data_IF_204210451362
#
_entry.id   IF_204210451362
#
_cell.length_a   1.000
_cell.length_b   1.000
_cell.length_c   1.000
_cell.angle_alpha   90.00
_cell.angle_beta   90.00
_cell.angle_gamma   90.00
#
_symmetry.space_group_name_H-M   'P 1'
#
loop_
_entity.id
_entity.type
_entity.pdbx_description
1 polymer ?
#
# COMPACT_ATOMS: atom_id res chain seq x y z
N UNK A 1 -2.43 -26.74 2.40
CA UNK A 1 -1.37 -25.56 2.24
C UNK A 1 -2.20 -24.24 2.33
N UNK A 2 -2.07 -23.89 2.91
CA UNK A 2 -2.39 -22.02 2.67
C UNK A 2 -1.63 -21.60 1.83
N UNK A 3 -1.96 -21.18 0.54
CA UNK A 3 -1.29 -20.63 -1.27
C UNK A 3 -0.45 -19.43 -0.36
N UNK A 4 0.53 -19.47 -0.19
CA UNK A 4 1.45 -17.84 -0.45
C UNK A 4 0.86 -16.86 -0.96
N UNK A 5 0.68 -15.73 -0.80
CA UNK A 5 -0.08 -14.38 -1.23
C UNK A 5 1.39 -13.42 -0.94
N UNK A 6 0.73 -12.27 -1.72
CA UNK A 6 1.41 -10.84 -1.64
C UNK A 6 0.84 -9.83 -0.71
N UNK A 7 1.39 -8.95 -0.16
CA UNK A 7 1.36 -8.05 0.64
C UNK A 7 1.37 -6.49 0.18
N UNK A 8 0.73 -5.77 -0.57
CA UNK A 8 0.41 -4.97 -1.35
C UNK A 8 0.22 -3.59 -0.60
N UNK A 9 1.01 -2.67 -0.03
CA UNK A 9 1.01 -1.69 0.91
C UNK A 9 0.91 -0.31 0.16
N UNK A 10 0.10 0.64 -0.04
CA UNK A 10 -0.18 1.79 -1.10
C UNK A 10 -0.32 2.65 -0.07
N UNK A 11 0.71 3.53 -0.11
CA UNK A 11 0.58 5.07 0.20
C UNK A 11 -0.01 6.06 -0.50
N UNK A 12 -1.09 6.67 0.19
CA UNK A 12 -1.40 8.10 -1.03
C UNK A 12 -1.78 9.12 -0.04
N UNK A 13 -1.89 10.65 -1.02
CA UNK A 13 -2.19 11.68 -0.08
C UNK A 13 -3.40 12.36 -1.24
N UNK A 14 -3.06 13.44 -0.90
CA UNK A 14 -3.37 14.70 -2.08
C UNK A 14 -3.25 13.82 -3.67
N UNK A 15 -4.76 13.91 -4.38
CA UNK A 15 -4.58 13.81 -5.51
C UNK A 15 -4.73 11.76 -5.94
N UNK A 16 -4.59 11.27 -4.46
CA UNK A 16 -4.24 10.03 -4.66
C UNK A 16 -5.68 9.30 -4.90
N UNK A 17 -6.52 9.87 -4.79
CA UNK A 17 -8.14 9.14 -4.99
C UNK A 17 -7.92 8.57 -5.92
N UNK A 18 -7.52 9.55 -7.13
CA UNK A 18 -7.55 9.10 -9.17
C UNK A 18 -6.93 8.11 -8.92
N UNK A 19 -5.56 7.92 -8.96
CA UNK A 19 -4.70 7.50 -8.80
C UNK A 19 -5.19 5.79 -8.25
N UNK A 20 -6.06 5.61 -7.09
CA UNK A 20 -6.21 4.42 -6.71
C UNK A 20 -7.34 4.16 -7.30
N UNK A 21 -8.08 4.71 -7.78
CA UNK A 21 -9.15 3.85 -8.91
C UNK A 21 -8.74 3.48 -10.29
N UNK A 22 -7.78 4.62 -10.66
CA UNK A 22 -6.94 3.70 -12.07
C UNK A 22 -6.46 2.67 -11.65
N UNK A 23 -5.78 2.56 -10.62
CA UNK A 23 -5.07 1.07 -10.37
C UNK A 23 -5.68 0.44 -9.76
N UNK A 24 -6.77 0.36 -9.18
CA UNK A 24 -7.83 -0.96 -8.67
C UNK A 24 -8.68 -1.29 -10.17
N UNK A 25 -9.17 -0.59 -11.13
CA UNK A 25 -9.92 -0.85 -12.13
C UNK A 25 -8.76 -1.96 -12.89
N UNK A 26 -7.79 -2.10 -12.71
CA UNK A 26 -6.73 -3.01 -13.73
C UNK A 26 -5.94 -4.28 -12.50
N UNK A 27 -6.96 -4.47 -11.33
CA UNK A 27 -6.67 -5.64 -10.66
C UNK A 27 -7.89 -6.74 -10.44
N UNK A 28 -7.67 -7.78 -11.38
CA UNK A 28 -8.38 -8.67 -11.51
C UNK A 28 -8.89 -9.66 -9.87
N UNK A 29 -9.98 -9.84 -9.74
CA UNK A 29 -10.45 -10.24 -8.25
C UNK A 29 -9.95 -11.54 -7.80
N UNK A 30 -8.89 -12.53 -8.70
CA UNK A 30 -8.05 -13.53 -8.23
C UNK A 30 -6.78 -13.15 -8.20
N UNK A 31 -6.24 -12.01 -7.84
CA UNK A 31 -4.61 -11.58 -7.85
C UNK A 31 -4.38 -12.32 -6.37
N UNK A 32 -3.34 -12.85 -6.56
CA UNK A 32 -3.00 -13.42 -4.78
C UNK A 32 -2.46 -12.97 -4.29
N UNK A 33 -3.31 -11.53 -4.13
CA UNK A 33 -2.47 -10.55 -2.87
C UNK A 33 -3.40 -10.23 -1.77
N UNK A 34 -3.47 -9.17 -1.12
CA UNK A 34 -3.90 -8.49 0.18
C UNK A 34 -3.49 -7.30 -0.47
N UNK A 35 -4.35 -5.89 0.02
CA UNK A 35 -4.06 -4.42 -0.46
C UNK A 35 -4.10 -4.10 1.01
N UNK A 36 -3.54 -2.92 1.55
CA UNK A 36 -3.43 -2.29 2.14
C UNK A 36 -3.36 -0.86 1.80
N UNK A 37 -4.52 0.11 1.92
CA UNK A 37 -4.31 1.55 1.24
C UNK A 37 -4.40 2.35 2.36
N UNK A 38 -3.68 2.76 2.72
CA UNK A 38 -2.64 4.19 3.82
C UNK A 38 -2.90 5.16 3.01
N UNK A 39 -4.54 6.18 3.38
CA UNK A 39 -4.80 7.18 3.14
C UNK A 39 -4.78 8.39 4.14
N UNK A 40 -3.78 9.78 4.14
CA UNK A 40 -4.29 10.57 4.92
C UNK A 40 -5.79 11.22 4.94
N UNK A 41 -6.24 10.55 6.36
CA UNK A 41 -7.92 11.21 6.69
C UNK A 41 -8.14 12.20 7.12
N UNK A 42 -8.84 12.96 7.37
CA UNK A 42 -9.00 14.12 8.41
C UNK A 42 -10.04 12.99 9.15
N UNK A 43 -9.52 13.63 10.82
CA UNK A 43 -9.94 12.88 11.65
C UNK A 43 -11.17 13.16 12.04
N UNK A 44 -12.11 14.15 11.52
CA UNK A 44 -13.04 15.01 12.08
C UNK A 44 -14.60 14.38 11.05
N UNK A 45 -13.70 13.70 10.43
CA UNK A 45 -15.29 13.05 9.27
C UNK A 45 -14.95 11.64 9.14
N UNK A 46 -15.66 11.05 8.93
CA UNK A 46 -15.82 9.43 8.97
C UNK A 46 -15.51 9.39 7.10
N UNK A 47 -14.33 8.13 7.00
CA UNK A 47 -14.02 8.10 5.82
C UNK A 47 -15.00 7.29 4.61
N UNK A 48 -15.24 7.42 3.18
CA UNK A 48 -16.01 7.18 2.78
C UNK A 48 -15.33 6.94 1.37
N UNK A 49 -13.77 6.09 1.12
CA UNK A 49 -13.28 5.68 0.92
C UNK A 49 -13.52 3.97 0.48
N UNK A 50 -14.02 3.58 1.13
CA UNK A 50 -14.88 2.34 0.64
C UNK A 50 -16.31 2.90 -0.41
N UNK A 51 -16.48 3.96 -0.32
CA UNK A 51 -17.66 4.27 -0.96
C UNK A 51 -17.35 4.18 -2.42
N UNK A 52 -16.24 5.17 -2.28
CA UNK A 52 -15.28 5.86 -3.79
C UNK A 52 -14.52 4.59 -3.93
N UNK A 53 -14.03 3.81 -3.70
CA UNK A 53 -13.35 2.64 -4.20
C UNK A 53 -14.58 1.66 -4.93
N UNK A 54 -15.29 0.57 -4.13
CA UNK A 54 -16.20 0.02 -4.49
C UNK A 54 -16.75 0.07 -5.86
N UNK A 55 -17.14 0.85 -7.09
CA UNK A 55 -17.53 0.89 -8.20
C UNK A 55 -16.10 0.59 -9.20
N UNK A 56 -14.92 0.62 -8.63
CA UNK A 56 -13.60 0.30 -9.38
C UNK A 56 -12.64 -1.11 -9.30
N UNK A 57 -13.03 -2.25 -8.01
CA UNK A 57 -12.65 -3.43 -8.11
C UNK A 57 -14.12 -4.30 -7.58
N UNK A 58 -13.42 -5.53 -8.19
CA UNK A 58 -13.88 -6.69 -7.84
C UNK A 58 -13.59 -7.36 -6.29
N UNK A 59 -12.41 -7.08 -5.62
CA UNK A 59 -12.03 -7.27 -4.61
C UNK A 59 -12.72 -6.99 -3.31
N UNK A 60 -13.36 -7.49 -1.99
CA UNK A 60 -13.65 -7.15 -0.98
C UNK A 60 -13.17 -6.18 -0.36
N UNK A 61 -13.77 -4.89 0.06
CA UNK A 61 -13.32 -3.97 0.96
C UNK A 61 -13.50 -3.71 2.23
N UNK A 62 -12.64 -3.82 2.93
CA UNK A 62 -12.82 -4.01 4.42
C UNK A 62 -12.15 -2.59 5.00
N UNK A 63 -13.40 -2.01 5.57
CA UNK A 63 -12.76 -0.65 6.82
C UNK A 63 -12.26 -2.04 8.19
N UNK A 64 -10.54 -0.97 8.58
CA UNK A 64 -10.04 -2.14 9.91
C UNK A 64 -9.74 -1.12 10.73
N UNK A 65 -11.11 -1.35 11.65
CA UNK A 65 -11.37 -0.81 13.02
C UNK A 65 -11.01 -1.50 14.07
N UNK A 66 -10.79 -2.52 13.93
CA UNK A 66 -10.10 -3.78 14.95
C UNK A 66 -9.28 -4.10 13.97
N UNK A 67 -8.05 -5.34 14.96
CA UNK A 67 -7.34 -6.33 14.45
C UNK A 67 -8.31 -7.08 13.74
N UNK A 68 -7.19 -7.15 12.31
CA UNK A 68 -8.22 -8.36 11.12
C UNK A 68 -6.72 -9.41 10.42
N UNK A 69 -7.10 -11.07 9.96
CA UNK A 69 -6.10 -11.83 9.94
C UNK A 69 -6.05 -11.13 7.69
N UNK A 70 -5.31 -10.87 7.48
CA UNK A 70 -5.36 -10.72 5.86
C UNK A 70 -5.43 -11.74 5.42
N UNK A 71 -5.99 -11.66 3.97
CA UNK A 71 -5.94 -12.47 3.11
C UNK A 71 -6.24 -12.28 1.67
N UNK A 72 -6.42 -12.41 1.12
CA UNK A 72 -5.60 -12.45 -0.50
C UNK A 72 -7.17 -12.11 -1.62
N UNK A 73 -7.35 -11.13 -2.06
CA UNK A 73 -8.24 -11.07 -2.67
C UNK A 73 -9.28 -9.67 -1.85
N UNK A 74 -8.71 -9.19 -0.83
CA UNK A 74 -9.28 -8.09 -0.17
C UNK A 74 -8.30 -6.67 -0.21
N UNK A 75 -9.29 -5.84 0.10
CA UNK A 75 -8.49 -4.37 -0.06
C UNK A 75 -8.96 -3.57 1.62
N UNK A 76 -7.94 -3.68 2.00
CA UNK A 76 -8.05 -3.05 3.42
C UNK A 76 -7.65 -1.75 3.72
N UNK A 77 -8.69 -0.79 4.34
CA UNK A 77 -8.88 0.71 4.70
C UNK A 77 -8.59 0.99 5.83
N UNK A 78 -7.20 1.71 5.92
CA UNK A 78 -7.76 2.32 7.30
C UNK A 78 -8.83 2.86 8.02
N UNK A 79 -9.06 3.18 9.19
CA UNK A 79 -9.81 4.16 9.86
C UNK A 79 -9.28 5.44 10.29
N UNK A 80 -9.75 6.36 10.25
CA UNK A 80 -9.48 7.90 10.74
C UNK A 80 -9.27 8.02 12.43
N UNK A 81 -7.87 8.59 12.54
CA UNK A 81 -7.37 8.33 14.25
C UNK A 81 -7.37 7.19 14.44
N UNK A 82 -6.54 6.35 13.25
CA UNK A 82 -5.82 4.75 13.40
C UNK A 82 -4.40 5.21 12.60
N UNK A 83 -3.61 3.95 12.98
CA UNK A 83 -2.13 3.97 12.61
C UNK A 83 -2.58 2.38 12.53
N UNK A 84 -2.01 1.56 11.32
CA UNK A 84 -2.05 0.06 10.99
C UNK A 84 -0.63 -0.31 11.42
N UNK A 85 -0.36 -1.87 11.73
CA UNK A 85 0.84 -2.62 11.71
C UNK A 85 0.46 -3.79 11.13
N UNK A 86 1.73 -4.74 10.98
CA UNK A 86 1.72 -5.94 11.04
C UNK A 86 2.17 -6.63 11.97
N UNK A 87 1.82 -7.42 12.07
CA UNK A 87 1.86 -8.76 12.98
C UNK A 87 1.49 -10.33 13.05
N UNK A 88 2.29 -11.14 12.87
CA UNK A 88 1.81 -12.62 12.62
C UNK A 88 0.59 -12.89 11.06
N UNK A 89 0.67 -11.85 10.30
CA UNK A 89 -0.04 -11.54 9.19
C UNK A 89 -1.49 -10.92 9.72
N UNK A 90 -1.70 -10.64 11.02
CA UNK A 90 -2.65 -9.76 11.41
C UNK A 90 -2.51 -8.27 11.07
N UNK A 91 -3.23 -7.63 10.61
CA UNK A 91 -2.83 -6.36 10.51
C UNK A 91 -3.72 -5.90 12.15
N UNK A 92 -2.63 -4.82 13.02
CA UNK A 92 -3.12 -4.13 13.80
C UNK A 92 -3.15 -3.02 14.14
N UNK A 93 -4.21 -2.74 15.29
CA UNK A 93 -4.67 -1.28 14.60
C UNK A 93 -4.29 -0.44 16.11
N UNK A 94 -3.95 0.79 15.72
CA UNK A 94 -3.55 1.42 17.10
C UNK A 94 -4.09 2.50 16.77
N UNK A 95 -4.14 3.59 17.86
CA UNK A 95 -5.09 4.80 17.52
C UNK A 95 -3.39 5.90 17.81
N UNK A 96 -4.15 6.71 17.01
CA UNK A 96 -3.08 7.72 15.40
C UNK A 96 -2.40 8.63 17.35
N UNK A 97 -1.82 8.69 17.32
CA UNK A 97 -0.78 10.19 18.41
C UNK A 97 -1.18 11.01 17.74
N UNK A 98 -1.96 12.08 18.21
CA UNK A 98 -2.58 13.60 18.01
C UNK A 98 -1.02 14.28 17.76
N UNK A 99 -0.36 14.16 18.38
CA UNK A 99 0.76 14.80 18.60
C UNK A 99 2.16 14.68 17.80
N UNK A 100 2.15 13.63 16.88
CA UNK A 100 3.10 13.15 16.22
C UNK A 100 2.56 13.69 14.58
N UNK A 101 3.28 13.72 13.76
CA UNK A 101 3.02 13.98 12.34
C UNK A 101 2.46 12.69 11.92
N UNK A 102 1.70 12.91 10.60
CA UNK A 102 0.83 11.63 9.90
C UNK A 102 1.78 10.76 8.96
N UNK A 103 2.68 10.04 9.93
CA UNK A 103 3.58 8.93 9.26
C UNK A 103 2.76 7.83 9.05
N UNK A 104 1.90 7.85 9.02
CA UNK A 104 1.34 5.96 8.50
C UNK A 104 1.45 5.58 7.87
N UNK A 105 1.91 5.90 6.29
CA UNK A 105 2.91 4.69 5.57
C UNK A 105 4.18 4.30 6.15
N UNK A 106 4.83 5.02 6.48
CA UNK A 106 6.41 4.58 7.10
C UNK A 106 6.22 3.87 8.11
N UNK A 107 5.10 4.00 8.87
CA UNK A 107 4.94 3.13 10.32
C UNK A 107 4.29 1.21 9.68
N UNK A 108 3.81 1.46 8.85
CA UNK A 108 2.91 0.36 7.88
C UNK A 108 4.00 0.29 7.09
N UNK A 109 4.56 0.57 6.18
CA UNK A 109 5.82 -0.18 5.16
C UNK A 109 6.83 -0.79 6.29
N UNK A 110 7.18 0.16 7.16
CA UNK A 110 8.54 -0.94 8.22
C UNK A 110 8.07 -1.92 8.65
N UNK A 111 7.08 -1.95 9.29
CA UNK A 111 6.23 -3.59 9.53
C UNK A 111 6.09 -4.73 8.65
N UNK A 112 5.51 -4.03 7.20
CA UNK A 112 5.53 -4.45 6.36
C UNK A 112 7.18 -5.17 5.78
N UNK A 113 7.93 -4.46 5.89
CA UNK A 113 9.47 -4.92 5.66
C UNK A 113 9.67 -6.71 6.23
N UNK A 114 9.72 -5.97 7.63
CA UNK A 114 10.38 -6.80 8.57
C UNK A 114 9.21 -8.34 8.47
N UNK A 115 8.12 -8.07 7.82
CA UNK A 115 7.16 -9.39 8.21
C UNK A 115 7.64 -9.87 7.27
N UNK A 116 7.24 -9.17 5.81
CA UNK A 116 7.11 -10.13 5.01
C UNK A 116 8.20 -10.26 3.39
N UNK A 117 9.36 -9.41 3.75
CA UNK A 117 10.73 -9.12 3.06
C UNK A 117 10.18 -9.06 1.64
N UNK A 118 10.38 -10.55 0.55
CA UNK A 118 10.77 -10.38 -0.65
C UNK A 118 9.14 -10.72 -1.19
N UNK A 119 8.08 -10.72 -0.42
CA UNK A 119 6.60 -10.88 -0.32
C UNK A 119 5.77 -9.27 -0.13
N UNK A 120 6.76 -8.51 0.41
CA UNK A 120 5.82 -7.24 0.16
C UNK A 120 6.16 -6.33 -0.94
N UNK A 121 5.17 -5.30 -0.88
CA UNK A 121 5.18 -4.97 -2.31
C UNK A 121 4.81 -3.07 -1.46
N UNK A 122 5.58 -1.91 -2.07
CA UNK A 122 5.08 -0.67 -1.38
C UNK A 122 4.91 -0.09 -2.32
N UNK A 123 3.42 0.53 -2.76
CA UNK A 123 3.17 1.61 -3.79
C UNK A 123 3.34 2.72 -3.06
N UNK A 124 3.93 4.20 -3.95
CA UNK A 124 3.67 5.03 -3.49
C UNK A 124 3.21 5.98 -4.51
N UNK A 125 1.48 6.34 -4.29
CA UNK A 125 1.09 7.28 -5.60
C UNK A 125 0.88 8.83 -5.11
N UNK A 126 0.43 9.54 -5.77
CA UNK A 126 -0.04 11.36 -5.36
C UNK A 126 0.18 11.45 -4.39
N UNK A 127 0.64 12.10 -3.62
CA UNK A 127 0.46 12.97 -2.22
C UNK A 127 1.46 13.54 -1.87
N UNK A 128 0.87 14.67 -0.99
CA UNK A 128 1.91 15.76 -0.55
C UNK A 128 2.91 15.39 0.99
N UNK A 129 4.30 15.95 0.72
CA UNK A 129 5.62 15.74 1.63
C UNK A 129 5.95 14.69 1.56
N UNK A 130 6.56 13.84 2.71
CA UNK A 130 7.79 12.18 2.13
C UNK A 130 7.07 11.44 3.39
N UNK A 131 5.70 11.05 3.34
CA UNK A 131 5.59 10.07 4.18
C UNK A 131 5.39 8.46 3.23
N UNK A 132 6.23 7.86 3.83
CA UNK A 132 6.84 6.43 3.27
C UNK A 132 7.89 6.70 2.60
N UNK A 133 8.56 7.49 2.77
CA UNK A 133 9.51 7.46 2.00
C UNK A 133 10.79 6.31 3.12
N UNK A 134 10.89 7.00 4.87
CA UNK A 134 11.46 5.80 5.28
C UNK A 134 11.01 4.21 5.45
N UNK A 135 9.87 4.03 5.41
CA UNK A 135 9.37 2.84 4.90
C UNK A 135 9.63 1.99 3.95
N UNK A 136 9.91 3.07 2.80
CA UNK A 136 9.97 2.49 1.51
C UNK A 136 11.73 1.74 1.62
N UNK A 137 12.73 2.94 1.97
CA UNK A 137 14.01 2.81 2.12
C UNK A 137 14.04 0.91 3.00
N UNK A 138 13.48 1.24 4.03
CA UNK A 138 13.47 -0.27 4.90
C UNK A 138 12.55 -1.34 4.26
N UNK A 139 12.04 -0.76 3.12
CA UNK A 139 11.03 -2.09 2.50
C UNK A 139 12.26 -2.86 1.58
N UNK A 140 12.97 -2.05 0.71
CA UNK A 140 13.42 -2.14 -0.18
C UNK A 140 14.92 -3.30 0.46
N UNK A 141 15.46 -2.01 1.30
CA UNK A 141 16.70 -3.14 2.32
C UNK A 141 16.46 -4.20 2.72
N UNK A 142 15.33 -4.92 3.02
CA UNK A 142 14.28 -5.96 3.71
C UNK A 142 14.41 -6.97 2.16
N UNK A 143 14.36 -6.59 1.00
CA UNK A 143 14.70 -7.15 -0.15
C UNK A 143 12.84 -7.27 -0.76
N UNK A 144 11.82 -6.14 -0.32
CA UNK A 144 10.74 -6.40 -0.35
C UNK A 144 10.70 -5.42 -2.14
N UNK A 145 10.18 -5.18 -2.29
CA UNK A 145 9.73 -4.00 -3.43
C UNK A 145 9.07 -2.66 -3.51
N UNK A 146 10.07 -1.88 -3.35
CA UNK A 146 9.22 -0.52 -3.97
C UNK A 146 8.92 0.18 -5.42
N UNK A 147 7.52 0.75 -5.76
CA UNK A 147 7.23 0.77 -6.98
C UNK A 147 6.51 2.48 -6.89
N UNK A 148 6.63 3.08 -7.31
CA UNK A 148 5.89 4.95 -7.40
C UNK A 148 4.83 5.39 -8.73
N UNK A 149 4.28 5.98 -8.37
CA UNK A 149 3.46 6.67 -9.46
C UNK A 149 4.37 7.69 -10.23
N UNK A 150 4.04 7.63 -11.30
CA UNK A 150 4.78 8.67 -12.49
C UNK A 150 4.81 9.81 -12.23
N UNK A 151 5.29 10.83 -11.97
CA UNK A 151 5.14 12.27 -11.96
C UNK A 151 3.99 12.43 -12.69
N UNK A 152 4.30 12.39 -13.82
CA UNK A 152 3.56 12.90 -15.29
C UNK A 152 2.25 13.09 -14.73
N UNK A 153 1.54 11.84 -14.28
CA UNK A 153 0.27 11.19 -13.67
C UNK A 153 -0.41 11.63 -12.32
N UNK A 154 0.63 12.09 -11.72
CA UNK A 154 0.83 12.44 -10.39
C UNK A 154 -0.25 14.10 -10.04
N UNK A 155 -1.07 14.18 -9.27
CA UNK A 155 -1.74 15.37 -9.07
C UNK A 155 -0.58 16.01 -8.17
N UNK A 156 -0.09 15.44 -6.53
CA UNK A 156 0.75 16.24 -5.94
C UNK A 156 1.76 14.66 -6.48
N UNK A 157 3.63 15.56 -6.66
CA UNK A 157 4.25 14.78 -6.80
C UNK A 157 5.26 15.02 -5.47
N UNK A 158 5.11 15.32 -4.77
CA UNK A 158 5.83 15.28 -3.47
C UNK A 158 6.15 13.98 -2.57
N UNK A 159 5.55 13.32 -2.57
CA UNK A 159 5.50 11.80 -2.16
C UNK A 159 6.65 11.00 -3.19
N UNK A 160 5.70 10.96 -4.01
CA UNK A 160 6.79 9.74 -5.25
C UNK A 160 8.11 10.37 -5.68
N UNK A 161 8.48 11.72 -5.48
CA UNK A 161 9.58 12.82 -5.73
C UNK A 161 10.52 12.35 -4.97
N UNK A 162 9.61 12.11 -3.35
CA UNK A 162 11.11 11.85 -2.25
C UNK A 162 11.52 10.84 -2.21
N UNK A 163 10.84 9.56 -2.87
CA UNK A 163 11.42 8.33 -2.96
C UNK A 163 12.19 7.98 -4.22
N UNK A 164 11.82 8.82 -5.45
CA UNK A 164 12.36 8.68 -6.69
C UNK A 164 13.90 9.05 -5.82
N UNK A 165 14.27 10.28 -5.61
CA UNK A 165 15.55 10.77 -5.10
C UNK A 165 16.16 9.76 -4.18
N UNK A 166 15.60 9.28 -3.35
CA UNK A 166 16.61 8.55 -2.39
C UNK A 166 16.74 7.27 -2.08
N UNK A 167 15.68 6.46 -2.59
CA UNK A 167 15.61 4.93 -2.16
C UNK A 167 15.67 4.45 -4.12
N UNK A 168 15.52 4.85 -5.25
CA UNK A 168 15.71 4.73 -6.24
C UNK A 168 14.79 3.19 -6.71
N UNK A 169 13.49 3.28 -6.67
CA UNK A 169 12.68 2.68 -6.75
C UNK A 169 12.60 1.67 -8.05
N UNK A 170 12.51 0.79 -7.63
CA UNK A 170 11.81 -0.60 -8.78
C UNK A 170 11.65 -0.41 -9.64
N UNK A 171 10.74 0.58 -9.86
CA UNK A 171 9.50 0.89 -10.79
C UNK A 171 8.55 1.86 -11.04
N UNK A 172 9.00 3.53 -12.22
CA UNK A 172 8.05 4.77 -11.54
C UNK A 172 7.43 4.69 -13.27
N UNK A 173 6.24 4.18 -13.16
CA UNK A 173 4.70 4.29 -13.72
C UNK A 173 3.65 4.80 -13.29
N UNK A 174 2.95 4.51 -14.38
CA UNK A 174 1.49 5.29 -14.30
C UNK A 174 0.61 3.96 -13.54
N UNK A 175 -0.36 4.17 -12.89
CA UNK A 175 -1.16 4.03 -12.08
C UNK A 175 -1.80 2.45 -12.68
N UNK A 176 -2.21 2.31 -13.84
CA UNK A 176 -2.49 1.39 -14.48
C UNK A 176 -1.63 0.08 -15.00
N UNK A 177 -0.07 0.83 -14.95
CA UNK A 177 0.95 0.28 -15.14
C UNK A 177 1.80 -0.52 -13.91
N UNK A 178 1.69 0.55 -12.79
CA UNK A 178 1.61 -0.13 -11.76
C UNK A 178 0.80 -1.40 -10.76
N UNK A 179 -1.19 -1.15 -11.51
CA UNK A 179 -1.56 -2.29 -11.31
C UNK A 179 -1.07 -3.67 -12.12
N UNK A 180 -0.86 -3.65 -13.49
CA UNK A 180 -0.05 -4.59 -14.33
C UNK A 180 1.37 -5.40 -13.86
N UNK A 181 1.92 -4.51 -13.50
CA UNK A 181 3.10 -5.11 -12.62
C UNK A 181 2.79 -5.89 -11.46
N UNK A 182 1.96 -4.75 -10.37
CA UNK A 182 1.76 -6.01 -9.73
C UNK A 182 1.02 -7.46 -9.44
N UNK A 183 0.30 -7.55 -10.47
CA UNK A 183 -0.53 -8.66 -11.33
C UNK A 183 0.85 -9.40 -11.81
N UNK A 184 1.59 -9.17 -12.64
CA UNK A 184 2.56 -9.81 -13.37
C UNK A 184 3.34 -10.46 -12.11
N UNK A 185 4.23 -9.58 -11.02
CA UNK A 185 4.33 -9.94 -9.68
C UNK A 185 3.88 -10.98 -8.90
N UNK A 186 2.68 -11.39 -8.75
CA UNK A 186 1.88 -12.12 -7.90
C UNK A 186 1.59 -13.19 -8.57
N UNK A 187 1.61 -13.42 -9.87
CA UNK A 187 1.57 -14.27 -10.58
C UNK A 187 2.82 -15.59 -11.16
N UNK A 188 4.19 -14.62 -10.36
CA UNK A 188 5.39 -15.16 -10.35
C UNK A 188 5.34 -16.34 -9.00
N UNK A 189 5.43 -17.60 -9.63
CA UNK A 189 5.63 -18.23 -7.83
C UNK A 189 6.55 -17.80 -7.36
N UNK A 190 7.01 -17.32 -6.27
CA UNK A 190 8.42 -16.96 -5.76
C UNK A 190 9.28 -18.40 -5.46
N UNK A 191 10.01 -18.13 -6.36
CA UNK A 191 11.14 -18.89 -6.47
C UNK A 191 11.38 -19.26 -5.03
N UNK A 192 11.13 -20.40 -4.59
CA UNK A 192 11.86 -20.79 -3.09
C UNK A 192 13.54 -20.63 -3.51
N UNK A 193 13.96 -19.80 -2.51
CA UNK A 193 15.73 -19.85 -2.44
C UNK A 193 16.23 -21.24 -2.36
N UNK A 194 17.17 -21.56 -3.45
CA UNK A 194 17.66 -22.65 -2.96
C UNK A 194 19.04 -21.80 -2.43
N UNK A 195 18.70 -21.81 -0.41
CA UNK A 195 19.84 -21.87 0.41
C UNK A 195 19.89 -23.32 0.73
#
# INVERSE_FOLDING_TARGET
MEKEFYIIGIGASRGGMTALKEFFEHIPADTPAAFIVLTHLNRDRHSILTDLLSPYTQLSIARVDQDVKMGPGNVYVLTENTTLTIENGWLKVSERDSKMLNSSVDIFFKSLATEFKDRAIGIILSGGGKDGLEGALQLAECGGRVMVQNLMTATATEMPEAIIDHDHPAEVLNPTKLAEKVVELCNRTPQKGKH
#
